data_IF_236244214902
#
_entry.id   IF_236244214902
#
_cell.length_a   1.000
_cell.length_b   1.000
_cell.length_c   1.000
_cell.angle_alpha   90.00
_cell.angle_beta   90.00
_cell.angle_gamma   90.00
#
_symmetry.space_group_name_H-M   'P 1'
#
loop_
_entity.id
_entity.type
_entity.pdbx_description
1 polymer ?
#
# COMPACT_ATOMS: atom_id res chain seq x y z
N UNK A 1 -5.24 -8.15 -14.21
CA UNK A 1 -5.13 -6.96 -12.98
C UNK A 1 -5.51 -6.08 -13.34
N UNK A 2 -6.75 -5.16 -12.50
CA UNK A 2 -7.16 -3.89 -12.36
C UNK A 2 -6.37 -3.31 -11.43
N UNK A 3 -5.84 -1.55 -12.29
CA UNK A 3 -5.22 -0.70 -10.61
C UNK A 3 -6.35 -0.47 -9.99
N UNK A 4 -6.27 -0.17 -8.68
CA UNK A 4 -7.43 0.57 -8.09
C UNK A 4 -7.09 2.17 -7.47
N UNK A 5 -7.96 2.90 -7.65
CA UNK A 5 -7.78 4.37 -7.35
C UNK A 5 -6.97 4.32 -5.93
N UNK A 6 -6.27 5.81 -6.05
CA UNK A 6 -5.15 6.07 -5.15
C UNK A 6 -5.57 8.11 -5.09
N UNK A 7 -5.37 8.08 -3.69
CA UNK A 7 -5.20 9.32 -3.17
C UNK A 7 -4.11 9.92 -3.48
N UNK A 8 -4.16 11.54 -4.50
CA UNK A 8 -2.64 11.86 -5.03
C UNK A 8 -1.46 12.39 -3.88
N UNK A 9 -2.13 12.69 -2.61
CA UNK A 9 -1.35 13.17 -1.51
C UNK A 9 -1.03 12.07 -0.17
N UNK A 10 -1.66 10.81 -0.74
CA UNK A 10 -2.03 9.53 0.67
C UNK A 10 0.17 9.28 0.84
N UNK A 11 -0.02 8.72 1.92
CA UNK A 11 1.55 8.13 2.44
C UNK A 11 1.62 7.13 1.50
N UNK A 12 0.82 5.74 1.30
CA UNK A 12 0.89 4.79 0.94
C UNK A 12 0.78 4.97 -0.52
N UNK A 13 -0.24 5.57 -1.33
CA UNK A 13 -0.43 4.85 -2.42
C UNK A 13 0.04 6.81 -3.16
N UNK A 14 -0.22 7.32 -2.62
CA UNK A 14 -0.28 8.83 -3.54
C UNK A 14 1.47 8.96 -4.38
N UNK A 15 0.88 9.17 -5.67
CA UNK A 15 2.01 9.73 -6.52
C UNK A 15 2.58 10.76 -6.44
N UNK A 16 2.04 11.83 -5.85
CA UNK A 16 2.36 13.54 -5.33
C UNK A 16 2.72 13.48 -4.04
N UNK A 17 2.80 12.34 -2.99
CA UNK A 17 3.99 12.33 -1.84
C UNK A 17 4.77 12.31 -2.06
N UNK A 18 6.07 13.08 -1.72
CA UNK A 18 7.24 13.23 -1.93
C UNK A 18 8.19 12.25 -1.20
N UNK A 19 7.55 12.20 0.12
CA UNK A 19 8.01 11.25 1.40
C UNK A 19 7.48 10.44 1.24
N UNK A 20 6.03 9.63 0.39
CA UNK A 20 5.34 8.80 0.35
C UNK A 20 6.02 7.62 0.08
N UNK A 21 5.77 6.12 0.31
CA UNK A 21 5.79 5.12 -0.25
C UNK A 21 5.50 4.83 -1.81
N UNK A 22 4.41 5.11 -2.13
CA UNK A 22 4.28 5.60 -3.75
C UNK A 22 3.78 4.26 -4.46
N UNK A 23 3.03 3.34 -3.32
CA UNK A 23 2.64 2.24 -3.94
C UNK A 23 1.91 1.89 -5.16
N UNK A 24 1.85 1.01 -5.84
CA UNK A 24 0.50 0.68 -6.91
C UNK A 24 0.18 -0.56 -6.30
N UNK A 25 -1.59 -0.31 -6.72
CA UNK A 25 -2.33 -1.56 -5.88
C UNK A 25 -2.96 -1.98 -7.57
N UNK A 26 -3.12 -3.68 -7.38
CA UNK A 26 -3.82 -4.01 -8.47
C UNK A 26 -4.86 -5.13 -7.92
N UNK A 27 -5.88 -5.40 -8.90
CA UNK A 27 -6.82 -6.64 -8.12
C UNK A 27 -7.52 -7.32 -9.18
N UNK A 28 -6.98 -8.74 -8.85
CA UNK A 28 -7.60 -9.84 -9.62
C UNK A 28 -9.08 -10.04 -9.62
N UNK A 29 -9.84 -9.44 -8.85
CA UNK A 29 -11.27 -9.70 -8.24
C UNK A 29 -11.34 -10.71 -7.44
N UNK A 30 -10.05 -11.05 -6.84
CA UNK A 30 -10.21 -11.53 -5.61
C UNK A 30 -9.43 -11.38 -4.48
N UNK A 31 -8.35 -10.92 -5.31
CA UNK A 31 -6.90 -10.97 -4.51
C UNK A 31 -6.64 -9.02 -4.53
N UNK A 32 -5.84 -8.57 -3.63
CA UNK A 32 -5.18 -7.23 -3.94
C UNK A 32 -3.49 -7.68 -4.03
N UNK A 33 -2.67 -7.05 -4.97
CA UNK A 33 -1.74 -7.17 -5.25
C UNK A 33 -1.45 -5.54 -4.77
N UNK A 34 0.10 -5.73 -4.39
CA UNK A 34 0.95 -4.55 -4.17
C UNK A 34 2.74 -5.00 -4.39
N UNK A 35 3.71 -4.43 -4.68
CA UNK A 35 4.51 -4.13 -4.60
C UNK A 35 5.36 -3.57 -3.53
N UNK A 36 6.08 -3.61 -2.50
CA UNK A 36 6.96 -3.25 -1.34
C UNK A 36 8.78 -3.72 -1.74
N UNK A 37 9.23 -2.12 -1.82
CA UNK A 37 11.10 -2.66 -1.74
C UNK A 37 11.08 -1.65 -0.67
N UNK A 38 11.50 -1.93 0.19
CA UNK A 38 12.04 -1.32 1.70
C UNK A 38 13.32 0.25 1.33
N UNK A 39 13.13 0.86 1.73
CA UNK A 39 14.29 1.99 1.59
C UNK A 39 15.38 2.12 2.82
N UNK A 40 16.34 2.71 2.58
CA UNK A 40 17.36 2.92 3.81
C UNK A 40 16.77 3.32 5.17
N UNK A 41 15.78 4.53 4.99
CA UNK A 41 14.83 5.32 5.79
C UNK A 41 13.86 4.45 6.15
N UNK A 42 13.04 3.24 5.77
CA UNK A 42 12.48 2.86 5.91
C UNK A 42 13.20 1.56 7.57
N UNK A 43 14.09 1.88 7.64
CA UNK A 43 14.92 0.94 9.03
C UNK A 43 14.59 1.56 10.16
N UNK A 44 14.03 0.01 11.05
CA UNK A 44 13.41 0.51 12.49
C UNK A 44 14.66 0.11 13.61
N UNK A 45 14.90 -1.15 13.05
CA UNK A 45 16.06 -1.75 14.10
C UNK A 45 17.39 -2.57 12.89
N UNK A 46 18.70 -2.54 13.32
CA UNK A 46 19.97 -2.72 12.27
C UNK A 46 19.67 -3.77 11.26
N UNK A 47 19.40 -3.12 10.05
CA UNK A 47 19.11 -4.13 8.82
C UNK A 47 17.60 -4.43 8.69
N UNK A 48 16.45 -4.08 9.06
CA UNK A 48 15.49 -4.38 9.17
C UNK A 48 14.13 -3.51 8.69
N UNK A 49 13.47 -3.89 7.97
CA UNK A 49 11.83 -2.81 7.96
C UNK A 49 11.31 -2.68 8.93
N UNK A 50 10.98 -1.14 9.57
CA UNK A 50 10.56 -0.51 10.76
C UNK A 50 8.57 -1.00 10.68
N UNK A 51 8.67 -2.07 11.63
CA UNK A 51 7.56 -2.91 11.70
C UNK A 51 6.28 -1.98 11.65
N UNK A 52 6.08 -0.27 11.91
CA UNK A 52 5.23 0.60 11.81
C UNK A 52 5.17 0.16 10.03
N UNK A 53 6.05 0.24 9.11
CA UNK A 53 6.04 0.50 7.28
C UNK A 53 5.51 -0.24 7.14
N UNK A 54 5.90 -1.84 7.63
CA UNK A 54 4.68 -2.76 7.38
C UNK A 54 3.36 -2.96 7.74
N UNK A 55 3.20 -2.45 8.77
CA UNK A 55 1.99 -2.27 9.17
C UNK A 55 0.98 -1.61 8.15
N UNK A 56 1.90 -0.14 8.16
CA UNK A 56 1.22 0.72 7.17
C UNK A 56 1.05 -0.06 5.74
N UNK A 57 1.70 -0.77 4.99
CA UNK A 57 1.42 -1.59 3.62
C UNK A 57 0.35 -2.28 3.90
N UNK A 58 0.41 -3.15 4.76
CA UNK A 58 -0.73 -4.05 5.34
C UNK A 58 -2.04 -3.52 5.60
N UNK A 59 -2.02 -2.16 6.27
CA UNK A 59 -3.34 -1.07 6.56
C UNK A 59 -4.34 -1.09 5.05
N UNK A 60 -3.06 -0.51 4.14
CA UNK A 60 -3.17 -0.44 2.91
C UNK A 60 -4.26 -1.12 2.05
N UNK A 61 -3.25 -2.38 2.28
CA UNK A 61 -3.80 -4.10 1.61
C UNK A 61 -4.83 -3.99 1.98
N UNK A 62 -5.25 -3.79 3.19
CA UNK A 62 -6.76 -4.78 4.21
C UNK A 62 -7.70 -4.03 3.36
N UNK A 63 -7.55 -2.76 3.34
CA UNK A 63 -8.81 -2.15 3.44
C UNK A 63 -9.02 -2.01 1.47
N UNK A 64 -8.46 -2.40 1.02
CA UNK A 64 -8.49 -2.77 -0.41
C UNK A 64 -9.03 -4.33 -0.68
N UNK A 65 -8.42 -4.80 -0.25
CA UNK A 65 -9.11 -6.72 -0.03
C UNK A 65 -10.14 -6.36 0.79
N UNK A 66 -10.42 -6.35 1.46
CA UNK A 66 -12.26 -5.85 2.02
C UNK A 66 -12.91 -5.52 0.66
N UNK A 67 -12.77 -4.00 0.26
CA UNK A 67 -13.45 -3.36 -0.68
C UNK A 67 -13.64 -4.05 -1.71
N UNK A 68 -13.09 -4.85 -2.38
CA UNK A 68 -13.04 -5.57 -3.86
C UNK A 68 -13.37 -6.95 -3.73
N UNK A 69 -13.52 -7.06 -2.43
CA UNK A 69 -13.96 -8.89 -1.89
C UNK A 69 -15.50 -8.75 -1.27
N UNK A 70 -16.34 -7.33 -1.40
CA UNK A 70 -17.47 -6.74 -1.00
C UNK A 70 -18.04 -6.13 -1.78
N UNK A 71 -17.41 -5.62 -3.09
CA UNK A 71 -17.59 -4.93 -4.40
C UNK A 71 -18.04 -3.41 -3.18
N UNK A 72 -17.60 -3.19 -2.32
CA UNK A 72 -17.86 -1.90 -1.83
C UNK A 72 -16.73 -1.27 -1.55
N UNK A 73 -16.53 0.19 -2.65
CA UNK A 73 -16.06 1.15 -2.75
C UNK A 73 -16.49 2.52 -1.69
N UNK A 74 -16.55 2.90 -0.67
CA UNK A 74 -16.98 4.02 0.19
C UNK A 74 -18.35 4.67 -0.50
#
# INVERSE_FOLDING_TARGET
MTHLPHTRSCFVCGESNAHGLKLRFTADGQRVHTWFTPRAEHIGFKGVTHGGILATVLDEIMVWAVAVSTRRFA
#
